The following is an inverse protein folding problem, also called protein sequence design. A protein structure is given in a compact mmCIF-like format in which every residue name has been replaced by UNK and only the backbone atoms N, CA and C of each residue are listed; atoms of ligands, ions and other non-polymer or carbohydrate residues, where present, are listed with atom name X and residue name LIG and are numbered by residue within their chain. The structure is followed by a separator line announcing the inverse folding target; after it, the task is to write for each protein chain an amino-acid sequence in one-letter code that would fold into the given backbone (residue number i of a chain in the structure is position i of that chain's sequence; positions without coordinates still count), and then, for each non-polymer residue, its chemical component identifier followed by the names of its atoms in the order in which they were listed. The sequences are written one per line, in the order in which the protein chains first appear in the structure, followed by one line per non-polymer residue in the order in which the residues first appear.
data_IF_788338693561
#
_entry.id   IF_788338693561
#
_cell.length_a   1.000
_cell.length_b   1.000
_cell.length_c   1.000
_cell.angle_alpha   90.00
_cell.angle_beta   90.00
_cell.angle_gamma   90.00
#
_symmetry.space_group_name_H-M   'P 1'
#
loop_
_entity.id
_entity.type
_entity.pdbx_description
1 polymer ?
#
# COMPACT_ATOMS: atom_id res chain seq x y z
N UNK A 1 -31.34 33.06 -5.16
CA UNK A 1 -32.03 32.66 -4.30
C UNK A 1 -30.97 32.76 -2.95
N UNK A 2 -31.88 33.02 -1.65
CA UNK A 2 -31.32 32.50 -0.47
C UNK A 2 -31.00 31.15 -0.17
N UNK A 3 -29.02 31.16 -0.58
CA UNK A 3 -28.99 29.65 0.15
C UNK A 3 -28.83 29.25 1.21
N UNK A 4 -28.91 29.92 2.08
CA UNK A 4 -28.52 29.55 3.54
C UNK A 4 -29.47 29.82 4.29
N UNK A 5 -30.17 28.97 5.17
CA UNK A 5 -31.18 29.49 6.57
C UNK A 5 -30.21 30.24 7.54
N UNK A 6 -31.37 31.03 8.13
CA UNK A 6 -31.04 31.46 9.44
C UNK A 6 -30.09 30.60 10.51
N UNK A 7 -30.52 29.52 10.41
CA UNK A 7 -29.81 28.41 11.12
C UNK A 7 -28.52 27.84 10.54
N UNK A 8 -27.64 28.52 9.55
CA UNK A 8 -26.68 28.35 8.98
C UNK A 8 -26.31 26.89 7.71
N UNK A 9 -27.93 26.69 8.05
CA UNK A 9 -27.49 25.42 6.92
C UNK A 9 -28.70 25.39 5.71
N UNK A 10 -28.00 24.80 4.46
CA UNK A 10 -28.85 24.58 3.19
C UNK A 10 -30.07 24.44 2.96
N UNK A 11 -30.75 25.63 2.27
CA UNK A 11 -32.01 25.40 2.14
C UNK A 11 -32.52 24.55 1.21
N UNK A 12 -33.73 24.13 1.46
CA UNK A 12 -34.06 22.44 0.95
C UNK A 12 -34.25 23.16 -0.28
N UNK A 13 -34.48 23.89 -1.15
CA UNK A 13 -34.35 24.73 -2.84
C UNK A 13 -33.27 24.91 -2.79
N UNK A 14 -32.25 25.24 -1.94
CA UNK A 14 -30.70 25.19 -3.08
C UNK A 14 -30.55 24.00 -3.41
N UNK A 15 -30.55 22.57 -2.12
CA UNK A 15 -30.34 21.41 -2.05
C UNK A 15 -31.11 20.81 -3.53
N UNK A 16 -32.60 21.20 -3.24
CA UNK A 16 -32.54 20.51 -4.86
C UNK A 16 -32.25 21.22 -5.93
N UNK A 17 -31.97 22.12 -6.19
CA UNK A 17 -31.60 22.88 -7.04
C UNK A 17 -30.35 22.41 -7.82
N UNK A 18 -29.13 21.71 -6.97
CA UNK A 18 -27.91 21.04 -7.00
C UNK A 18 -28.44 19.56 -7.62
N UNK A 19 -29.01 19.41 -7.17
CA UNK A 19 -29.48 17.63 -7.12
C UNK A 19 -30.32 17.67 -8.98
N UNK A 20 -30.96 18.32 -9.35
CA UNK A 20 -31.59 18.71 -10.72
C UNK A 20 -30.82 19.58 -11.57
N UNK A 21 -29.31 19.68 -10.81
CA UNK A 21 -28.84 20.60 -12.30
C UNK A 21 -29.09 21.96 -12.35
N UNK A 22 -30.25 22.32 -11.74
CA UNK A 22 -30.82 23.70 -12.29
C UNK A 22 -29.61 25.22 -12.30
N UNK A 23 -30.20 25.87 -13.19
CA UNK A 23 -28.80 27.12 -13.34
C UNK A 23 -28.41 27.99 -11.63
N UNK A 24 -27.58 27.36 -10.84
CA UNK A 24 -26.90 28.09 -9.85
C UNK A 24 -25.59 28.90 -10.56
N UNK A 25 -25.75 29.88 -10.10
CA UNK A 25 -24.70 30.66 -10.23
C UNK A 25 -23.05 29.94 -10.26
N UNK A 26 -21.80 29.96 -10.83
CA UNK A 26 -20.40 29.05 -10.56
C UNK A 26 -19.87 29.75 -8.66
N UNK A 27 -20.41 30.77 -8.29
CA UNK A 27 -20.03 30.90 -6.94
C UNK A 27 -21.02 30.55 -5.92
N UNK A 28 -22.70 30.39 -6.19
CA UNK A 28 -23.13 29.61 -5.42
C UNK A 28 -22.90 28.26 -5.76
N UNK A 29 -22.21 27.91 -6.30
CA UNK A 29 -21.97 26.27 -6.85
C UNK A 29 -20.77 25.87 -5.71
N UNK A 30 -19.90 27.11 -6.04
CA UNK A 30 -18.64 26.58 -4.56
C UNK A 30 -18.51 27.13 -3.69
N UNK A 31 -19.66 28.08 -3.26
CA UNK A 31 -20.17 28.45 -2.28
C UNK A 31 -20.87 26.75 -1.48
N UNK A 32 -21.38 26.36 -1.80
CA UNK A 32 -22.57 24.90 -1.59
C UNK A 32 -21.18 23.95 -1.47
N UNK A 33 -20.30 23.66 -2.91
CA UNK A 33 -19.85 22.66 -2.67
C UNK A 33 -18.85 22.69 -1.12
N UNK A 34 -17.83 24.08 -0.74
CA UNK A 34 -17.42 24.04 0.35
C UNK A 34 -18.32 23.98 1.60
N UNK A 35 -19.63 24.34 2.10
CA UNK A 35 -20.59 23.80 2.79
C UNK A 35 -20.69 22.56 3.17
N UNK A 36 -20.39 22.09 1.60
CA UNK A 36 -20.59 20.30 1.66
C UNK A 36 -19.79 19.77 2.30
N UNK A 37 -18.40 19.94 2.07
CA UNK A 37 -17.29 19.64 2.63
C UNK A 37 -17.26 19.82 4.35
N UNK A 38 -17.75 20.55 4.73
CA UNK A 38 -17.50 21.18 6.17
C UNK A 38 -18.67 20.50 7.23
N UNK A 39 -20.00 20.71 6.28
CA UNK A 39 -21.12 20.39 7.10
C UNK A 39 -21.56 19.28 6.87
N UNK A 40 -21.59 17.95 7.65
CA UNK A 40 -21.99 16.69 7.55
C UNK A 40 -23.13 16.86 7.64
N UNK A 41 -24.06 17.27 8.11
CA UNK A 41 -25.76 16.93 7.93
C UNK A 41 -26.16 17.21 6.62
N UNK A 42 -25.62 18.79 6.39
CA UNK A 42 -26.06 18.99 4.86
C UNK A 42 -25.44 18.08 3.97
N UNK A 43 -24.45 17.11 4.14
CA UNK A 43 -24.27 15.96 3.19
C UNK A 43 -24.74 15.24 3.17
N UNK A 44 -25.36 15.12 4.50
CA UNK A 44 -26.58 13.45 4.80
C UNK A 44 -27.63 14.19 4.20
N UNK A 45 -28.50 15.03 4.06
CA UNK A 45 -29.34 15.27 3.70
C UNK A 45 -29.17 15.56 1.92
N UNK A 46 -28.46 16.65 1.45
CA UNK A 46 -27.56 16.24 0.06
C UNK A 46 -27.60 14.54 -0.06
N UNK A 47 -27.14 13.59 -0.03
CA UNK A 47 -26.99 12.14 -0.65
C UNK A 47 -28.18 11.70 -0.32
N UNK A 48 -29.16 12.09 1.14
CA UNK A 48 -30.15 11.09 0.76
C UNK A 48 -31.38 11.85 -0.12
N UNK A 49 -31.51 12.97 -0.52
CA UNK A 49 -31.98 13.40 -1.87
C UNK A 49 -31.91 12.92 -3.13
N UNK A 50 -30.70 12.20 -3.22
CA UNK A 50 -29.31 12.13 -4.65
C UNK A 50 -30.18 10.50 -4.54
N UNK A 51 -30.34 9.65 -3.70
CA UNK A 51 -30.88 8.66 -2.79
C UNK A 51 -31.67 8.17 -3.42
N UNK A 52 -32.86 9.65 -3.55
CA UNK A 52 -34.45 8.64 -3.41
C UNK A 52 -34.65 9.07 -5.14
N UNK A 53 -33.75 9.67 -5.96
CA UNK A 53 -33.81 9.19 -7.57
C UNK A 53 -33.68 7.64 -7.75
N UNK A 54 -34.14 7.21 -8.76
CA UNK A 54 -33.81 6.13 -9.61
C UNK A 54 -32.33 5.49 -9.14
N UNK A 55 -31.99 4.51 -8.43
CA UNK A 55 -30.27 4.02 -8.55
C UNK A 55 -30.31 3.29 -9.60
N UNK A 56 -29.83 3.71 -10.67
CA UNK A 56 -29.38 3.32 -11.62
C UNK A 56 -28.77 1.39 -11.61
N UNK A 57 -29.08 0.95 -11.40
CA UNK A 57 -28.16 -0.62 -11.02
C UNK A 57 -27.13 -0.68 -12.37
N UNK A 58 -25.92 -0.73 -11.17
CA UNK A 58 -24.54 -0.88 -12.15
C UNK A 58 -24.64 -1.51 -13.14
N UNK A 59 -24.70 -1.69 -14.65
CA UNK A 59 -24.27 -2.70 -15.15
C UNK A 59 -23.20 -3.70 -15.19
N UNK A 60 -21.79 -2.91 -14.63
CA UNK A 60 -21.57 -3.81 -13.66
C UNK A 60 -20.90 -3.88 -12.43
N UNK A 61 -21.01 -5.05 -11.72
CA UNK A 61 -20.68 -5.63 -10.50
C UNK A 61 -19.38 -5.09 -10.56
N UNK A 62 -18.69 -4.07 -9.83
CA UNK A 62 -17.69 -3.58 -9.43
C UNK A 62 -17.20 -4.36 -8.04
N UNK A 63 -18.20 -5.21 -7.28
CA UNK A 63 -17.88 -5.71 -6.02
C UNK A 63 -16.54 -6.96 -6.26
N UNK A 64 -16.07 -7.26 -7.04
CA UNK A 64 -15.04 -8.73 -7.34
C UNK A 64 -14.16 -7.88 -7.46
N UNK A 65 -13.76 -6.42 -8.03
CA UNK A 65 -12.97 -5.48 -7.93
C UNK A 65 -12.03 -4.99 -6.78
N UNK A 66 -13.76 -4.64 -6.34
CA UNK A 66 -13.09 -3.95 -5.16
C UNK A 66 -12.88 -4.49 -3.56
N UNK A 67 -13.32 -5.86 -3.81
CA UNK A 67 -13.38 -7.19 -2.90
C UNK A 67 -11.91 -7.40 -2.78
N UNK A 68 -11.24 -7.55 -3.73
CA UNK A 68 -9.54 -7.71 -4.08
C UNK A 68 -8.89 -6.83 -3.60
N UNK A 69 -9.84 -5.50 -3.52
CA UNK A 69 -8.56 -4.19 -3.06
C UNK A 69 -8.34 -4.36 -1.97
N UNK A 70 -9.77 -4.70 -1.14
CA UNK A 70 -10.40 -4.12 0.16
C UNK A 70 -9.45 -5.65 0.93
N UNK A 71 -9.91 -6.89 0.41
CA UNK A 71 -9.02 -7.93 0.64
C UNK A 71 -7.43 -7.83 1.20
N UNK A 72 -6.93 -7.48 -0.13
CA UNK A 72 -5.49 -7.04 0.11
C UNK A 72 -4.87 -6.23 1.11
N UNK A 73 -5.48 -5.13 1.80
CA UNK A 73 -5.41 -4.09 2.59
C UNK A 73 -5.39 -4.89 4.12
N UNK A 74 -6.73 -5.45 3.99
CA UNK A 74 -6.78 -6.00 5.42
C UNK A 74 -5.77 -7.23 5.86
N UNK A 75 -5.54 -8.34 4.87
CA UNK A 75 -4.67 -8.86 4.66
C UNK A 75 -2.90 -8.45 4.96
N UNK A 76 -2.74 -7.55 4.89
CA UNK A 76 -1.68 -6.40 4.76
C UNK A 76 -1.26 -6.23 6.41
N UNK A 77 -2.44 -5.32 6.91
CA UNK A 77 -2.68 -5.10 8.39
C UNK A 77 -2.54 -6.47 9.51
N UNK A 78 -3.11 -7.24 8.78
CA UNK A 78 -3.23 -8.30 9.75
C UNK A 78 -1.81 -8.86 9.40
N UNK A 79 -0.82 -9.46 8.58
CA UNK A 79 0.56 -10.44 8.29
C UNK A 79 1.75 -9.13 9.13
N UNK A 80 0.98 -7.68 9.10
CA UNK A 80 2.50 -7.16 9.71
C UNK A 80 2.29 -7.07 11.34
N UNK A 81 1.02 -7.88 11.71
CA UNK A 81 0.95 -7.78 13.22
C UNK A 81 1.38 -9.47 13.52
N UNK A 82 0.89 -10.41 12.63
CA UNK A 82 1.29 -11.78 12.71
C UNK A 82 2.58 -12.33 12.39
N UNK A 83 3.30 -11.43 11.63
CA UNK A 83 4.57 -11.90 11.15
C UNK A 83 5.69 -11.88 12.51
N UNK A 84 5.33 -11.02 13.10
CA UNK A 84 6.64 -11.41 14.83
C UNK A 84 5.86 -12.05 15.46
N UNK A 85 4.71 -12.13 15.84
CA UNK A 85 4.62 -13.45 16.26
C UNK A 85 4.77 -15.01 15.49
N UNK A 86 4.83 -15.21 14.49
CA UNK A 86 4.85 -16.29 13.80
C UNK A 86 6.62 -16.68 13.47
N UNK A 87 7.24 -15.52 13.68
CA UNK A 87 8.67 -15.59 13.80
C UNK A 87 9.26 -16.62 15.29
N UNK A 88 8.72 -15.80 16.50
CA UNK A 88 8.71 -15.89 17.48
C UNK A 88 8.39 -17.23 17.58
N UNK A 89 7.44 -17.91 17.15
CA UNK A 89 6.69 -19.19 17.56
C UNK A 89 7.91 -20.21 17.01
N UNK A 90 8.63 -19.85 15.31
CA UNK A 90 9.36 -20.79 14.52
C UNK A 90 10.78 -20.49 15.36
N UNK A 91 10.94 -19.39 15.98
CA UNK A 91 12.22 -19.21 16.84
C UNK A 91 12.24 -20.26 18.34
N UNK A 92 11.36 -20.22 18.77
CA UNK A 92 10.57 -21.03 19.94
C UNK A 92 10.90 -22.48 19.45
N UNK A 93 10.32 -22.77 18.44
CA UNK A 93 10.21 -24.56 17.94
C UNK A 93 11.94 -24.84 17.27
N UNK A 94 12.49 -24.12 16.72
CA UNK A 94 13.86 -24.58 16.51
C UNK A 94 14.79 -24.33 17.19
N UNK A 95 14.58 -23.44 18.43
CA UNK A 95 15.03 -23.70 20.08
C UNK A 95 15.25 -25.26 20.65
N UNK A 96 13.80 -25.18 20.62
CA UNK A 96 13.31 -26.21 21.66
C UNK A 96 13.61 -27.58 21.07
N UNK A 97 13.67 -27.75 20.19
CA UNK A 97 13.77 -29.05 19.47
C UNK A 97 15.12 -28.91 18.93
N UNK A 98 16.24 -28.00 18.50
CA UNK A 98 17.24 -28.12 17.90
C UNK A 98 18.21 -27.69 18.93
N UNK A 99 17.89 -27.50 20.33
CA UNK A 99 18.83 -27.54 21.26
C UNK A 99 19.52 -28.61 21.44
N UNK A 100 19.24 -29.52 21.37
CA UNK A 100 19.80 -30.93 21.09
C UNK A 100 21.31 -30.65 20.58
N UNK A 101 21.35 -30.21 19.27
CA UNK A 101 22.39 -30.02 18.48
C UNK A 101 23.47 -28.28 18.93
N UNK A 102 22.55 -27.29 19.66
CA UNK A 102 23.11 -25.88 19.82
C UNK A 102 23.60 -25.77 21.45
N UNK A 103 22.82 -26.68 22.28
CA UNK A 103 23.74 -26.28 23.50
C UNK A 103 24.67 -26.72 24.22
N UNK A 104 25.34 -27.45 23.33
CA UNK A 104 26.54 -27.54 23.54
C UNK A 104 27.61 -26.68 23.24
N UNK A 105 27.19 -25.70 23.03
CA UNK A 105 28.55 -24.70 22.00
C UNK A 105 28.42 -23.47 22.56
N UNK A 106 27.30 -22.82 23.70
CA UNK A 106 27.22 -21.67 24.42
C UNK A 106 28.04 -21.85 25.81
N UNK A 107 28.19 -23.18 26.46
CA UNK A 107 29.05 -23.02 27.47
C UNK A 107 29.96 -22.74 28.32
N UNK A 108 31.04 -22.88 26.75
CA UNK A 108 32.80 -22.86 27.07
C UNK A 108 33.42 -21.50 26.19
N UNK A 109 32.67 -20.36 25.93
CA UNK A 109 33.20 -19.31 25.75
C UNK A 109 33.86 -18.89 26.23
N UNK A 110 35.28 -19.62 26.26
CA UNK A 110 36.67 -18.61 26.71
C UNK A 110 36.96 -17.87 25.35
N UNK A 111 37.74 -16.46 25.88
CA UNK A 111 38.01 -15.68 24.94
C UNK A 111 39.00 -16.16 23.19
N UNK A 112 39.15 -17.39 23.25
CA UNK A 112 40.05 -17.93 21.88
C UNK A 112 39.03 -17.91 20.64
N UNK A 113 37.83 -18.39 21.30
CA UNK A 113 37.13 -18.25 19.91
C UNK A 113 36.75 -17.02 19.19
N UNK A 114 36.56 -15.92 20.24
CA UNK A 114 36.98 -14.34 18.92
C UNK A 114 37.95 -14.07 18.64
N UNK A 115 39.39 -14.74 18.89
CA UNK A 115 40.13 -14.43 17.87
C UNK A 115 40.54 -15.31 16.63
N UNK A 116 40.07 -16.36 16.81
CA UNK A 116 39.58 -17.58 15.90
C UNK A 116 38.79 -17.13 15.05
N UNK A 117 37.54 -17.01 15.44
CA UNK A 117 36.50 -16.54 14.42
C UNK A 117 37.00 -15.12 13.91
N UNK A 118 37.46 -14.38 14.51
CA UNK A 118 38.39 -12.80 13.77
C UNK A 118 39.24 -13.50 12.23
N UNK A 119 40.16 -14.75 12.65
CA UNK A 119 40.85 -14.73 11.63
C UNK A 119 40.16 -15.80 10.35
N UNK A 120 39.25 -16.36 11.06
CA UNK A 120 38.14 -17.30 10.38
C UNK A 120 37.33 -16.50 9.13
N UNK A 121 37.05 -15.14 9.68
CA UNK A 121 36.08 -14.53 8.90
C UNK A 121 37.02 -13.13 8.22
N UNK A 122 38.04 -12.78 8.37
CA UNK A 122 38.92 -12.31 7.36
C UNK A 122 39.45 -13.22 6.37
N UNK A 123 39.46 -14.24 6.40
CA UNK A 123 39.60 -15.14 5.53
C UNK A 123 38.53 -16.00 4.52
N UNK A 124 37.30 -15.63 5.07
CA UNK A 124 35.77 -15.46 4.37
C UNK A 124 35.63 -14.91 3.92
N UNK A 125 36.11 -13.11 3.91
CA UNK A 125 35.83 -12.22 3.28
C UNK A 125 36.82 -11.82 2.20
N UNK A 126 38.15 -12.43 2.61
CA UNK A 126 38.37 -11.93 0.38
C UNK A 126 37.98 -13.25 -0.34
N UNK A 127 37.16 -14.41 0.33
CA UNK A 127 36.48 -14.73 -0.62
C UNK A 127 35.08 -15.02 -1.27
N UNK A 128 34.43 -13.94 -0.25
CA UNK A 128 33.45 -13.45 -0.92
C UNK A 128 32.56 -12.54 -1.98
N UNK A 129 33.39 -11.72 -2.53
CA UNK A 129 33.29 -10.63 -3.22
C UNK A 129 33.07 -11.66 -5.03
N UNK A 130 34.27 -13.02 -4.99
CA UNK A 130 34.00 -13.34 -6.16
C UNK A 130 32.83 -14.27 -6.52
N UNK A 131 32.43 -15.17 -4.84
CA UNK A 131 31.45 -16.09 -5.07
C UNK A 131 29.83 -15.32 -5.03
N UNK A 132 29.98 -13.89 -4.69
CA UNK A 132 28.69 -12.99 -5.16
C UNK A 132 28.65 -12.30 -6.47
N UNK A 133 29.55 -12.36 -7.03
CA UNK A 133 29.30 -11.81 -8.90
C UNK A 133 29.52 -12.97 -9.24
N UNK A 134 29.72 -14.30 -9.14
CA UNK A 134 29.11 -15.25 -9.85
C UNK A 134 27.52 -15.83 -9.64
N UNK A 135 27.30 -15.47 -8.28
CA UNK A 135 25.54 -15.89 -7.73
C UNK A 135 24.90 -14.88 -8.87
N UNK A 136 24.99 -13.36 -8.26
CA UNK A 136 24.53 -12.47 -9.07
C UNK A 136 24.24 -12.56 -10.73
N UNK A 137 24.91 -13.17 -11.42
CA UNK A 137 25.51 -13.46 -12.60
C UNK A 137 24.65 -14.83 -13.82
N UNK A 138 24.25 -15.57 -12.32
CA UNK A 138 23.71 -16.71 -12.85
C UNK A 138 21.92 -16.18 -12.70
N UNK A 139 21.79 -14.87 -10.86
CA UNK A 139 20.92 -14.41 -11.16
C UNK A 139 20.58 -13.40 -12.01
N UNK A 140 21.02 -12.99 -12.98
CA UNK A 140 20.91 -11.36 -13.88
C UNK A 140 20.17 -12.24 -14.58
N UNK A 141 20.70 -13.46 -15.46
CA UNK A 141 20.13 -14.21 -16.69
C UNK A 141 18.77 -14.60 -16.25
N UNK A 142 18.08 -14.87 -14.74
CA UNK A 142 17.02 -15.24 -14.37
C UNK A 142 16.04 -14.15 -14.51
N UNK A 143 16.65 -12.89 -13.91
CA UNK A 143 16.05 -11.50 -14.14
C UNK A 143 15.86 -11.18 -15.17
N UNK A 144 16.51 -11.18 -16.36
CA UNK A 144 16.41 -10.96 -17.80
C UNK A 144 15.54 -11.97 -18.27
N UNK A 145 15.48 -13.21 -18.09
CA UNK A 145 14.28 -14.09 -18.26
C UNK A 145 12.91 -13.34 -17.96
N UNK A 146 12.63 -13.16 -16.62
CA UNK A 146 11.83 -12.45 -15.75
C UNK A 146 11.14 -11.31 -16.40
N UNK A 147 11.67 -10.51 -17.87
CA UNK A 147 10.86 -9.74 -18.75
C UNK A 147 11.23 -8.32 -18.34
N UNK A 148 11.48 -7.66 -17.65
CA UNK A 148 11.72 -6.44 -17.51
C UNK A 148 12.58 -5.68 -18.40
N UNK A 149 11.91 -5.73 -19.83
CA UNK A 149 12.42 -4.81 -20.44
C UNK A 149 12.44 -3.46 -20.14
N UNK A 150 13.83 -2.75 -20.81
CA UNK A 150 13.78 -1.20 -20.17
C UNK A 150 13.14 -0.61 -21.33
N UNK A 151 11.56 -0.15 -21.29
CA UNK A 151 11.57 0.61 -21.94
C UNK A 151 11.93 2.20 -21.90
N UNK A 152 12.85 2.28 -22.74
CA UNK A 152 13.41 3.65 -23.39
C UNK A 152 12.72 3.74 -24.68
N UNK A 153 11.24 4.40 -24.61
CA UNK A 153 10.60 5.20 -24.93
C UNK A 153 11.23 6.75 -25.11
N UNK A 154 12.18 6.88 -25.31
CA UNK A 154 12.77 8.24 -25.31
C UNK A 154 12.65 8.69 -27.19
N UNK A 155 11.50 8.74 -27.41
CA UNK A 155 11.42 9.80 -28.84
C UNK A 155 11.92 11.03 -28.07
N UNK A 156 13.04 11.59 -28.96
CA UNK A 156 12.94 12.81 -29.71
C UNK A 156 14.05 13.12 -30.51
N UNK A 157 14.35 13.82 -32.18
CA UNK A 157 14.94 14.68 -32.53
C UNK A 157 15.99 13.39 -33.78
N UNK A 158 15.99 13.37 -35.02
CA UNK A 158 15.53 14.74 -35.87
C UNK A 158 16.73 15.29 -36.44
N UNK A 159 17.48 14.68 -37.78
CA UNK A 159 18.62 15.51 -37.84
C UNK A 159 18.61 14.98 -39.62
N UNK A 160 18.27 15.11 -40.54
CA UNK A 160 18.33 14.99 -42.06
C UNK A 160 19.65 16.11 -41.84
N UNK A 161 20.46 15.92 -43.27
CA UNK A 161 20.25 16.58 -44.62
C UNK A 161 20.27 15.70 -46.02
#
# INVERSE_FOLDING_TARGET
MVCFRPDGHLTDEALTALVRGDALTELDCLELAEHLAYCDQCLQRYTELLSAGPLLVPEHSCRESLRHRIWRRVVQLGIDRYATAAAAVVLALTLLWGSAGLSGRIAQTEPTILERAGTALTEWTDTWPQRWENALSGLSNLFDDFGVSPRNDLTQGGTHP
#
